data_IF_508817193424
#
_entry.id   IF_508817193424
#
_cell.length_a   1.000
_cell.length_b   1.000
_cell.length_c   1.000
_cell.angle_alpha   90.00
_cell.angle_beta   90.00
_cell.angle_gamma   90.00
#
_symmetry.space_group_name_H-M   'P 1'
#
loop_
_entity.id
_entity.type
_entity.pdbx_description
1 polymer ?
#
# COMPACT_ATOMS: atom_id res chain seq x y z
N UNK A 1 10.75 -0.07 10.70
CA UNK A 1 11.13 -1.07 11.94
C UNK A 1 12.51 -1.98 11.43
N UNK A 2 12.57 -2.83 9.76
CA UNK A 2 13.66 -3.39 9.04
C UNK A 2 14.72 -2.89 9.88
N UNK A 3 15.04 -1.27 9.65
CA UNK A 3 16.41 -0.70 9.90
C UNK A 3 16.27 -0.42 11.54
N UNK A 4 15.36 -0.62 12.31
CA UNK A 4 15.95 -1.20 14.30
C UNK A 4 16.14 -1.97 13.95
N UNK A 5 15.37 -3.06 13.61
CA UNK A 5 15.85 -4.52 13.69
C UNK A 5 17.47 -4.58 13.57
N UNK A 6 17.61 -4.36 12.26
CA UNK A 6 19.15 -4.26 11.59
C UNK A 6 20.58 -3.27 12.89
N UNK A 7 19.92 -2.09 12.89
CA UNK A 7 20.76 -1.77 14.34
C UNK A 7 20.96 -2.25 15.18
N UNK A 8 19.78 -3.25 15.89
CA UNK A 8 19.60 -3.71 17.33
C UNK A 8 20.49 -4.96 17.61
N UNK A 9 20.41 -5.55 16.07
CA UNK A 9 21.07 -6.96 16.34
C UNK A 9 23.12 -6.67 16.35
N UNK A 10 23.60 -5.38 15.64
CA UNK A 10 24.88 -5.21 16.23
C UNK A 10 24.65 -4.24 17.28
N UNK A 11 23.90 -4.01 18.05
CA UNK A 11 23.60 -3.16 19.40
C UNK A 11 24.28 -1.83 19.43
N UNK A 12 23.64 -1.51 18.27
CA UNK A 12 23.27 -0.04 17.90
C UNK A 12 22.56 0.38 19.02
N UNK A 13 22.89 1.62 19.57
CA UNK A 13 21.68 2.38 20.39
C UNK A 13 20.78 2.65 19.48
N UNK A 14 19.47 2.50 19.37
CA UNK A 14 18.55 2.92 18.18
C UNK A 14 17.42 3.32 18.75
N UNK A 15 16.88 4.77 18.45
CA UNK A 15 15.45 4.86 18.51
C UNK A 15 14.53 4.89 17.69
N UNK A 16 13.47 4.40 17.96
CA UNK A 16 12.38 4.24 16.53
C UNK A 16 10.95 5.24 17.18
N UNK A 17 10.87 5.55 15.98
CA UNK A 17 9.68 6.37 16.47
C UNK A 17 8.39 6.44 15.40
N UNK A 18 7.42 6.09 15.93
CA UNK A 18 6.31 5.66 15.18
C UNK A 18 5.10 6.77 15.38
N UNK A 19 4.11 7.63 14.90
CA UNK A 19 3.08 7.79 14.98
C UNK A 19 1.97 7.74 15.27
N UNK A 20 1.49 6.70 14.52
CA UNK A 20 0.65 5.97 14.77
C UNK A 20 0.72 3.91 15.47
N UNK A 21 0.52 3.25 14.18
CA UNK A 21 0.45 1.79 14.81
C UNK A 21 1.90 0.75 14.39
N UNK A 22 2.40 0.44 15.28
CA UNK A 22 3.68 -0.76 13.98
C UNK A 22 3.03 -1.18 13.60
N UNK A 23 4.29 -1.70 12.42
CA UNK A 23 4.12 -2.34 11.69
C UNK A 23 3.64 -1.92 10.43
N UNK A 24 3.13 -0.60 10.39
CA UNK A 24 3.28 0.12 9.42
C UNK A 24 1.86 -0.30 8.13
N UNK A 25 2.34 0.29 6.81
CA UNK A 25 1.06 0.22 6.17
C UNK A 25 0.93 -1.17 5.73
N UNK A 26 2.25 -2.17 5.80
CA UNK A 26 1.85 -3.70 5.22
C UNK A 26 1.11 -4.56 6.42
N UNK A 27 1.56 -4.24 7.39
CA UNK A 27 0.34 -5.08 8.74
C UNK A 27 -1.12 -4.36 8.93
N UNK A 28 -1.02 -3.01 8.87
CA UNK A 28 -2.64 -2.39 9.42
C UNK A 28 -3.52 -2.48 8.08
N UNK A 29 -2.44 -1.83 6.70
CA UNK A 29 -3.79 -0.91 5.98
C UNK A 29 -3.56 -1.94 4.70
N UNK A 30 -1.98 -2.46 3.99
CA UNK A 30 -1.64 -2.94 3.10
C UNK A 30 -1.99 -4.87 2.58
N UNK A 31 -0.68 -5.09 3.06
CA UNK A 31 -0.21 -6.72 2.16
C UNK A 31 -1.06 -7.39 3.51
N UNK A 32 -0.92 -7.19 4.67
CA UNK A 32 -1.51 -8.32 5.49
C UNK A 32 -3.35 -8.35 4.98
N UNK A 33 -4.09 -7.31 5.52
CA UNK A 33 -5.52 -7.24 5.34
C UNK A 33 -5.86 -7.80 4.02
N UNK A 34 -5.33 -7.17 3.19
CA UNK A 34 -5.71 -6.99 1.88
C UNK A 34 -5.51 -8.76 1.63
N UNK A 35 -4.32 -9.52 1.51
CA UNK A 35 -4.40 -10.78 1.11
C UNK A 35 -5.49 -11.79 2.22
N UNK A 36 -5.54 -11.21 3.10
CA UNK A 36 -6.25 -11.87 4.35
C UNK A 36 -7.63 -12.05 3.19
N UNK A 37 -8.09 -10.50 3.02
CA UNK A 37 -9.44 -10.52 2.20
C UNK A 37 -9.56 -11.63 1.09
N UNK A 38 -8.51 -11.72 0.06
CA UNK A 38 -8.09 -12.51 -1.18
C UNK A 38 -8.56 -13.89 -0.85
N UNK A 39 -8.02 -13.84 0.35
CA UNK A 39 -7.93 -15.49 0.60
C UNK A 39 -9.16 -16.17 0.86
N UNK A 40 -10.26 -14.92 1.48
CA UNK A 40 -11.55 -15.34 1.65
C UNK A 40 -12.37 -15.66 0.52
N UNK A 41 -12.20 -14.71 -0.75
CA UNK A 41 -12.80 -14.46 -1.91
C UNK A 41 -12.18 -15.59 -3.05
N UNK A 42 -10.71 -16.18 -2.72
CA UNK A 42 -10.30 -16.95 -3.59
C UNK A 42 -11.11 -18.37 -3.21
N UNK A 43 -11.58 -18.80 -1.95
CA UNK A 43 -12.26 -19.90 -1.15
C UNK A 43 -13.64 -19.67 -1.66
N UNK A 44 -14.60 -18.47 -1.53
CA UNK A 44 -15.83 -18.73 -1.99
C UNK A 44 -15.76 -18.88 -3.87
N UNK A 45 -14.68 -18.17 -4.65
CA UNK A 45 -14.71 -18.45 -5.93
C UNK A 45 -14.58 -20.02 -5.92
N UNK A 46 -13.36 -20.67 -5.13
CA UNK A 46 -13.29 -21.89 -5.24
C UNK A 46 -14.30 -22.80 -5.56
N UNK A 47 -15.28 -22.96 -4.69
CA UNK A 47 -16.56 -23.03 -3.94
C UNK A 47 -17.92 -23.22 -5.02
N UNK A 48 -17.56 -22.24 -5.95
CA UNK A 48 -18.82 -21.11 -6.75
C UNK A 48 -18.33 -22.33 -8.34
N UNK A 49 -17.33 -22.72 -8.16
CA UNK A 49 -16.59 -23.21 -9.64
C UNK A 49 -15.76 -24.58 -9.02
N UNK A 50 -16.45 -25.29 -8.44
CA UNK A 50 -16.12 -26.40 -7.98
C UNK A 50 -16.19 -27.68 -8.98
N UNK A 51 -17.30 -27.32 -9.81
CA UNK A 51 -17.99 -28.20 -10.95
C UNK A 51 -16.86 -28.51 -11.73
N UNK A 52 -15.79 -28.00 -12.72
CA UNK A 52 -15.32 -28.46 -13.05
C UNK A 52 -14.32 -29.49 -12.35
N UNK A 53 -14.17 -29.50 -11.16
CA UNK A 53 -13.29 -30.29 -10.75
C UNK A 53 -13.84 -31.67 -10.20
N UNK A 54 -15.55 -31.78 -10.94
CA UNK A 54 -16.02 -33.21 -10.53
C UNK A 54 -17.08 -32.68 -9.04
N UNK A 55 -17.10 -31.62 -8.85
CA UNK A 55 -17.80 -31.37 -7.19
C UNK A 55 -18.65 -30.65 -7.22
N UNK A 56 -19.88 -30.77 -7.17
CA UNK A 56 -21.23 -30.82 -7.08
C UNK A 56 -21.44 -29.34 -6.90
N UNK A 57 -21.59 -28.09 -7.63
CA UNK A 57 -21.85 -26.94 -7.49
C UNK A 57 -22.08 -26.27 -5.83
N UNK A 58 -22.01 -25.64 -4.86
CA UNK A 58 -22.67 -25.01 -3.98
C UNK A 58 -22.66 -23.23 -4.21
N UNK A 59 -23.68 -22.72 -4.01
CA UNK A 59 -23.48 -21.35 -4.27
C UNK A 59 -23.38 -20.84 -2.85
N UNK A 60 -22.05 -20.40 -2.65
CA UNK A 60 -20.80 -19.91 -1.54
C UNK A 60 -21.98 -18.73 -1.22
N UNK A 61 -22.70 -18.70 0.23
CA UNK A 61 -23.54 -17.59 1.23
C UNK A 61 -22.53 -17.28 1.88
N UNK A 62 -21.76 -15.81 1.40
CA UNK A 62 -20.82 -14.84 2.33
C UNK A 62 -21.33 -14.30 3.49
N UNK A 63 -21.00 -14.60 4.70
CA UNK A 63 -20.89 -13.83 6.00
C UNK A 63 -20.11 -12.77 5.87
N UNK A 64 -20.37 -11.34 4.76
CA UNK A 64 -19.28 -10.44 4.64
C UNK A 64 -18.77 -10.08 6.56
N UNK A 65 -19.57 -9.76 7.22
CA UNK A 65 -19.21 -9.72 8.70
C UNK A 65 -17.96 -10.80 9.17
N UNK A 66 -18.09 -11.86 9.06
CA UNK A 66 -17.50 -12.83 9.54
C UNK A 66 -15.98 -12.66 8.47
N UNK A 67 -16.35 -12.45 7.56
CA UNK A 67 -14.71 -12.26 6.23
C UNK A 67 -13.89 -11.02 7.03
N UNK A 68 -14.69 -9.75 7.33
CA UNK A 68 -14.13 -8.58 7.99
C UNK A 68 -13.65 -9.19 9.49
N UNK A 69 -13.92 -9.79 9.88
CA UNK A 69 -13.40 -10.26 11.69
C UNK A 69 -12.43 -10.86 10.98
N UNK A 70 -12.50 -11.81 10.17
CA UNK A 70 -11.38 -12.61 10.35
C UNK A 70 -10.17 -11.96 9.30
N UNK A 71 -9.97 -10.57 9.02
CA UNK A 71 -9.35 -9.98 8.24
C UNK A 71 -8.36 -9.20 9.35
N UNK A 72 -9.31 -8.99 10.22
CA UNK A 72 -8.53 -8.29 11.84
C UNK A 72 -8.04 -9.66 12.47
N UNK A 73 -8.44 -10.56 12.56
CA UNK A 73 -8.06 -11.45 13.32
C UNK A 73 -6.70 -12.04 12.88
N UNK A 74 -6.68 -11.84 11.85
CA UNK A 74 -5.29 -12.29 11.02
C UNK A 74 -3.96 -10.91 11.42
N UNK A 75 -4.52 -9.37 11.34
CA UNK A 75 -3.80 -8.30 11.81
C UNK A 75 -2.88 -9.06 13.20
N UNK A 76 -4.17 -9.19 13.41
CA UNK A 76 -3.90 -9.39 15.21
C UNK A 76 -3.06 -10.57 15.37
N UNK A 77 -3.39 -11.51 14.50
CA UNK A 77 -2.35 -12.39 15.20
C UNK A 77 -0.80 -12.23 14.28
N UNK A 78 -0.31 -11.10 13.29
CA UNK A 78 0.70 -10.82 13.07
C UNK A 78 1.31 -9.97 13.43
N UNK A 79 0.23 -9.09 14.27
CA UNK A 79 1.13 -7.57 15.20
C UNK A 79 2.40 -7.95 16.30
N UNK A 80 2.07 -8.96 16.87
CA UNK A 80 2.72 -9.25 17.58
C UNK A 80 4.03 -9.77 17.33
N UNK A 81 4.75 -9.48 16.17
CA UNK A 81 5.78 -10.05 15.35
C UNK A 81 6.60 -8.11 15.25
N UNK A 82 5.69 -7.15 14.68
CA UNK A 82 5.92 -5.84 14.94
C UNK A 82 5.56 -4.87 15.70
N UNK A 83 5.47 -5.61 17.01
CA UNK A 83 5.20 -4.88 18.29
C UNK A 83 6.15 -4.06 19.03
N UNK A 84 6.15 -2.93 19.62
CA UNK A 84 6.63 -2.32 20.60
C UNK A 84 7.47 -3.27 21.85
N UNK A 85 6.60 -4.37 22.22
CA UNK A 85 7.44 -5.24 22.71
C UNK A 85 8.69 -5.62 22.42
N UNK A 86 8.23 -6.56 21.42
CA UNK A 86 9.33 -6.78 20.55
C UNK A 86 10.31 -6.26 20.40
N UNK A 87 10.24 -5.34 19.51
CA UNK A 87 11.21 -4.14 19.42
C UNK A 87 12.05 -3.85 21.21
N UNK A 88 11.33 -3.41 22.10
CA UNK A 88 12.01 -2.92 23.29
C UNK A 88 12.97 -4.41 23.51
N UNK A 89 11.71 -5.63 23.26
CA UNK A 89 13.42 -6.61 24.15
C UNK A 89 14.02 -7.03 22.97
N UNK A 90 13.79 -6.23 22.53
CA UNK A 90 15.47 -6.20 20.89
C UNK A 90 16.67 -5.04 21.77
N UNK A 91 16.49 -4.11 22.42
CA UNK A 91 16.79 -3.38 22.66
C UNK A 91 16.81 -1.60 22.08
N UNK A 92 15.21 -1.78 21.26
CA UNK A 92 14.96 -0.36 20.45
C UNK A 92 14.37 0.69 21.64
N UNK A 93 14.51 1.52 21.71
CA UNK A 93 13.94 2.55 22.06
C UNK A 93 12.63 2.74 21.42
N UNK A 94 11.15 2.54 21.34
CA UNK A 94 10.31 2.98 20.73
C UNK A 94 9.57 4.36 21.34
N UNK A 95 9.48 5.10 20.81
CA UNK A 95 8.54 6.36 21.20
C UNK A 95 7.65 6.19 20.35
N UNK A 96 6.81 6.49 20.66
CA UNK A 96 5.28 6.79 20.27
C UNK A 96 4.79 8.52 20.30
N UNK A 97 5.19 8.64 19.24
CA UNK A 97 4.92 10.27 18.78
C UNK A 97 5.02 10.59 17.16
N UNK A 98 4.41 12.04 16.54
CA UNK A 98 5.26 13.02 15.72
C UNK A 98 6.44 13.43 15.50
N UNK A 99 7.25 12.78 14.53
CA UNK A 99 8.56 13.17 14.64
C UNK A 99 8.95 14.36 14.04
N UNK A 100 9.46 15.39 14.08
CA UNK A 100 10.18 17.00 12.86
C UNK A 100 11.41 17.13 13.06
N UNK A 101 12.02 17.21 12.27
CA UNK A 101 13.68 17.80 12.60
C UNK A 101 13.30 19.65 12.87
N UNK A 102 13.97 19.37 13.50
CA UNK A 102 14.28 21.28 14.03
C UNK A 102 15.81 21.46 14.00
N UNK A 103 16.84 20.59 13.50
CA UNK A 103 17.89 20.78 13.07
C UNK A 103 18.64 19.80 12.24
N UNK A 104 19.47 19.33 11.53
CA UNK A 104 20.17 18.49 10.55
C UNK A 104 20.39 17.29 11.77
N UNK A 105 20.75 17.71 13.20
CA UNK A 105 21.27 16.63 13.81
C UNK A 105 19.73 16.69 15.22
N UNK A 106 18.88 17.29 15.11
CA UNK A 106 18.06 16.77 16.12
C UNK A 106 16.66 16.75 15.63
N UNK A 107 15.52 15.73 16.14
CA UNK A 107 14.48 15.93 15.95
C UNK A 107 13.45 16.12 17.41
N UNK A 108 12.10 16.99 16.70
CA UNK A 108 11.54 16.59 18.41
C UNK A 108 10.09 16.08 18.35
N UNK A 109 9.95 15.33 19.08
CA UNK A 109 8.55 14.21 19.03
C UNK A 109 7.26 15.24 19.76
N UNK A 110 6.18 15.61 19.00
CA UNK A 110 5.11 15.98 19.59
C UNK A 110 5.53 17.02 20.38
N UNK A 111 6.25 18.07 20.14
CA UNK A 111 6.69 19.15 20.41
C UNK A 111 7.15 19.18 21.81
N UNK A 112 8.03 18.39 22.27
CA UNK A 112 8.54 18.16 23.91
C UNK A 112 9.94 17.38 24.18
N UNK A 113 9.73 16.24 23.27
CA UNK A 113 10.85 15.06 23.46
C UNK A 113 11.84 15.91 22.22
N UNK A 114 13.18 16.14 22.55
CA UNK A 114 14.16 16.28 21.60
C UNK A 114 14.97 15.03 21.59
N UNK A 115 15.58 14.39 20.42
CA UNK A 115 16.09 13.71 20.30
C UNK A 115 17.23 13.97 19.33
N UNK A 116 18.70 13.35 19.62
CA UNK A 116 20.09 13.77 18.68
C UNK A 116 20.16 12.87 18.18
N UNK A 117 20.84 12.49 16.49
CA UNK A 117 21.26 11.07 16.41
C UNK A 117 22.52 11.63 15.42
N UNK A 118 23.41 10.50 15.47
CA UNK A 118 24.62 10.03 14.32
C UNK A 118 24.01 10.16 12.65
N UNK A 119 22.92 9.23 13.18
CA UNK A 119 22.26 8.68 11.60
C UNK A 119 21.02 9.06 11.77
N UNK A 120 19.88 9.38 10.76
CA UNK A 120 18.57 8.96 10.71
C UNK A 120 18.48 8.57 9.91
N UNK A 121 17.66 7.68 9.55
CA UNK A 121 16.65 6.67 8.67
C UNK A 121 15.20 7.59 8.62
N UNK A 122 14.45 8.14 7.02
CA UNK A 122 13.58 8.19 7.08
C UNK A 122 13.19 6.88 6.07
N UNK A 123 11.22 6.61 7.08
CA UNK A 123 11.03 5.45 6.92
C UNK A 123 9.33 6.47 6.84
N UNK A 124 8.52 7.73 6.42
CA UNK A 124 7.36 7.95 6.86
C UNK A 124 6.63 7.25 5.63
N UNK A 125 6.80 6.40 4.48
CA UNK A 125 6.10 6.13 3.76
C UNK A 125 5.38 6.96 2.92
N UNK A 126 4.25 6.34 2.49
CA UNK A 126 3.21 7.38 1.33
C UNK A 126 2.05 7.32 1.77
N UNK A 127 1.37 8.32 1.00
CA UNK A 127 -0.55 8.38 1.47
C UNK A 127 -0.98 7.98 0.32
N UNK A 128 -2.54 7.58 0.04
CA UNK A 128 -2.74 7.22 -1.14
C UNK A 128 -2.82 9.03 -1.97
N UNK A 129 -2.90 8.82 -2.82
CA UNK A 129 -2.93 10.11 -3.84
C UNK A 129 -4.26 10.32 -3.93
N UNK A 130 -4.94 11.19 -3.42
CA UNK A 130 -6.70 11.74 -4.39
C UNK A 130 -6.20 13.10 -5.16
N UNK A 131 -7.18 12.53 -6.58
CA UNK A 131 -7.09 13.20 -7.85
C UNK A 131 -7.94 14.55 -6.62
N UNK A 132 -7.35 15.93 -7.93
CA UNK A 132 -8.53 17.29 -7.34
C UNK A 132 -9.72 16.90 -8.35
N UNK A 133 -10.65 16.11 -7.85
CA UNK A 133 -11.90 15.79 -8.65
C UNK A 133 -12.84 17.03 -8.38
N UNK A 134 -13.56 17.23 -9.21
CA UNK A 134 -14.93 18.34 -8.58
C UNK A 134 -15.93 17.26 -7.96
N UNK A 135 -15.82 17.86 -6.43
CA UNK A 135 -17.60 16.99 -6.21
C UNK A 135 -16.47 15.75 -5.52
N UNK A 136 -15.43 15.49 -5.06
CA UNK A 136 -14.54 14.39 -4.34
C UNK A 136 -15.00 14.53 -2.64
N UNK A 137 -14.65 15.18 -2.13
CA UNK A 137 -15.02 15.80 -0.67
C UNK A 137 -16.59 15.19 -0.21
N UNK A 138 -16.99 15.30 -1.53
CA UNK A 138 -18.88 14.94 -0.82
C UNK A 138 -18.61 12.98 -1.47
N UNK A 139 -17.97 12.76 -2.29
CA UNK A 139 -18.06 11.70 -2.79
C UNK A 139 -18.27 10.16 -2.10
N UNK A 140 -17.65 10.47 -0.85
CA UNK A 140 -17.51 9.56 0.39
C UNK A 140 -16.46 8.28 -0.60
N UNK A 141 -15.59 8.62 -0.82
CA UNK A 141 -14.53 7.81 -1.20
C UNK A 141 -13.73 7.12 0.02
N UNK A 142 -13.27 5.76 -0.13
CA UNK A 142 -12.27 5.09 0.39
C UNK A 142 -10.72 5.32 0.00
N UNK A 143 -10.21 4.55 0.90
CA UNK A 143 -8.70 4.46 0.01
C UNK A 143 -8.07 3.19 0.66
N UNK A 144 -7.05 2.67 0.07
CA UNK A 144 -6.26 1.92 0.96
C UNK A 144 -6.39 1.76 2.55
N UNK A 145 -5.84 3.00 3.04
CA UNK A 145 -5.93 3.00 4.21
C UNK A 145 -7.50 3.39 5.22
N UNK A 146 -8.29 3.51 4.77
CA UNK A 146 -9.60 3.49 5.30
C UNK A 146 -10.40 2.70 4.72
N UNK A 147 -10.07 1.70 3.80
CA UNK A 147 -11.33 0.85 3.33
C UNK A 147 -11.38 -0.26 4.56
N UNK A 148 -10.62 -0.84 5.69
CA UNK A 148 -10.54 -1.59 6.03
C UNK A 148 -11.81 -1.28 7.57
N UNK A 149 -11.92 -0.36 8.24
CA UNK A 149 -12.47 0.41 9.04
C UNK A 149 -13.72 0.23 8.51
N UNK A 150 -14.08 0.99 7.65
CA UNK A 150 -15.18 1.57 7.04
C UNK A 150 -16.40 0.28 7.04
N UNK A 151 -15.75 -0.82 5.99
CA UNK A 151 -16.14 -2.17 5.71
C UNK A 151 -16.13 -2.74 6.81
N UNK A 152 -15.49 -3.31 7.74
CA UNK A 152 -15.50 -4.05 9.21
C UNK A 152 -16.73 -3.99 10.10
N UNK A 153 -17.76 -2.41 9.80
CA UNK A 153 -18.69 -2.28 10.44
C UNK A 153 -19.83 -2.35 9.49
N UNK A 154 -19.66 -3.00 8.41
CA UNK A 154 -20.75 -3.16 7.35
C UNK A 154 -21.40 -4.69 7.33
N UNK A 155 -22.89 -4.68 7.10
CA UNK A 155 -23.25 -5.98 7.36
C UNK A 155 -23.47 -6.84 5.93
N UNK A 156 -23.35 -6.28 4.93
CA UNK A 156 -23.15 -6.87 3.50
C UNK A 156 -21.65 -5.92 2.87
N UNK A 157 -21.19 -6.96 1.95
CA UNK A 157 -20.14 -6.57 0.79
C UNK A 157 -21.22 -5.19 -0.32
N UNK A 158 -20.13 -4.13 -0.76
CA UNK A 158 -21.13 -3.05 -1.18
C UNK A 158 -21.53 -3.68 -2.72
N UNK A 159 -22.77 -3.31 -2.55
CA UNK A 159 -23.53 -4.08 -4.20
C UNK A 159 -22.70 -3.56 -5.21
N UNK A 160 -22.98 -1.84 -5.58
CA UNK A 160 -22.22 -1.24 -6.90
C UNK A 160 -20.57 -1.10 -6.47
N UNK A 161 -19.71 -1.83 -6.45
CA UNK A 161 -18.08 -0.68 -5.85
C UNK A 161 -17.63 -0.25 -7.42
N UNK A 162 -17.36 1.23 -7.01
CA UNK A 162 -16.18 1.75 -8.49
C UNK A 162 -14.90 1.52 -7.79
N UNK A 163 -13.61 1.14 -8.76
CA UNK A 163 -12.81 1.41 -8.08
C UNK A 163 -11.62 1.94 -8.90
N UNK A 164 -11.30 3.32 -9.04
CA UNK A 164 -10.53 4.41 -9.72
C UNK A 164 -9.33 4.10 -9.12
N UNK A 165 -8.54 3.91 -10.88
CA UNK A 165 -7.59 2.86 -10.96
C UNK A 165 -7.31 1.72 -10.91
N UNK A 166 -6.42 0.96 -12.31
CA UNK A 166 -6.44 0.08 -12.54
C UNK A 166 -4.49 -0.68 -12.13
N UNK A 167 -4.17 -0.24 -11.12
CA UNK A 167 -2.56 -0.68 -10.49
C UNK A 167 -3.00 -2.06 -9.78
N UNK A 168 -1.63 -2.50 -9.13
CA UNK A 168 -2.06 -3.81 -8.60
C UNK A 168 -3.22 -3.30 -7.47
N UNK A 169 -3.16 -2.68 -6.27
CA UNK A 169 -4.10 -2.68 -5.65
C UNK A 169 -5.45 -2.65 -5.97
N UNK A 170 -5.73 -1.81 -7.17
CA UNK A 170 -7.16 -2.00 -7.39
C UNK A 170 -7.63 -3.28 -8.00
N UNK A 171 -6.68 -3.76 -9.34
CA UNK A 171 -7.17 -5.08 -9.03
C UNK A 171 -7.37 -6.28 -8.68
N UNK A 172 -6.56 -5.64 -7.49
CA UNK A 172 -6.70 -6.97 -6.34
C UNK A 172 -8.04 -6.58 -5.34
N UNK A 173 -7.72 -5.70 -5.20
CA UNK A 173 -9.26 -5.42 -4.26
C UNK A 173 -10.85 -5.77 -5.49
N UNK A 174 -10.71 -5.31 -6.77
CA UNK A 174 -11.33 -5.85 -7.67
C UNK A 174 -12.10 -6.77 -7.66
N UNK A 175 -10.84 -7.79 -7.80
CA UNK A 175 -11.34 -9.66 -7.62
C UNK A 175 -11.68 -9.50 -6.52
N UNK A 176 -11.33 -9.59 -5.44
CA UNK A 176 -11.40 -9.79 -3.82
C UNK A 176 -13.43 -9.62 -4.07
N UNK A 177 -13.83 -8.53 -4.26
CA UNK A 177 -14.89 -7.84 -3.86
C UNK A 177 -15.50 -8.84 -5.07
N UNK A 178 -15.63 -8.69 -6.02
CA UNK A 178 -16.05 -9.18 -7.11
C UNK A 178 -16.82 -10.98 -6.43
N UNK A 179 -15.64 -11.17 -6.41
CA UNK A 179 -15.93 -12.92 -5.58
C UNK A 179 -16.91 -13.20 -4.52
N UNK A 180 -17.34 -11.62 -3.86
CA UNK A 180 -17.70 -11.57 -2.34
C UNK A 180 -18.91 -11.08 -2.92
N UNK A 181 -19.64 -11.09 -4.04
CA UNK A 181 -20.84 -10.47 -4.23
C UNK A 181 -21.36 -8.87 -4.99
N UNK A 182 -19.93 -8.31 -4.59
CA UNK A 182 -19.96 -7.06 -5.30
C UNK A 182 -20.41 -6.62 -6.79
N UNK A 183 -20.77 -5.60 -7.44
CA UNK A 183 -20.95 -5.53 -8.90
C UNK A 183 -19.70 -4.64 -9.08
N UNK A 184 -18.23 -5.26 -9.18
CA UNK A 184 -17.63 -4.16 -9.12
C UNK A 184 -16.98 -3.64 -10.75
N UNK A 185 -16.88 -2.44 -10.78
CA UNK A 185 -16.57 -1.37 -12.08
C UNK A 185 -14.91 -0.69 -11.66
N UNK A 186 -14.34 -1.05 -12.73
CA UNK A 186 -12.56 -0.29 -12.40
C UNK A 186 -12.81 0.51 -13.83
N UNK A 187 -12.37 1.78 -13.24
CA UNK A 187 -11.98 2.94 -14.02
C UNK A 187 -10.56 3.46 -14.28
N UNK A 188 -10.07 2.91 -15.19
CA UNK A 188 -8.35 3.36 -15.77
C UNK A 188 -8.10 4.31 -16.48
N UNK A 189 -7.68 5.59 -16.30
CA UNK A 189 -7.17 6.79 -17.53
C UNK A 189 -6.15 5.99 -18.17
N UNK A 190 -5.31 4.93 -18.11
CA UNK A 190 -4.76 4.05 -19.09
C UNK A 190 -5.28 3.17 -20.48
N UNK A 191 -4.66 2.97 -21.08
CA UNK A 191 -5.24 1.82 -22.33
C UNK A 191 -5.09 0.21 -21.62
N UNK A 192 -4.78 0.33 -20.58
CA UNK A 192 -4.63 -1.16 -20.12
C UNK A 192 -4.53 -1.06 -18.40
N UNK A 193 -4.61 -2.24 -17.80
CA UNK A 193 -4.35 -2.29 -16.55
C UNK A 193 -3.45 -2.36 -16.04
N UNK A 194 -2.77 -2.18 -14.78
CA UNK A 194 -1.45 -2.85 -14.70
C UNK A 194 -0.12 -2.23 -15.57
N UNK A 195 -0.25 -0.78 -15.67
CA UNK A 195 0.63 0.09 -16.84
C UNK A 195 1.69 -0.53 -16.80
N UNK A 196 2.27 -0.74 -15.43
CA UNK A 196 4.07 -0.71 -15.02
C UNK A 196 4.53 -2.53 -14.91
N UNK A 197 3.73 -3.38 -15.66
CA UNK A 197 3.88 -4.87 -15.46
C UNK A 197 4.02 -5.45 -17.23
N UNK A 198 4.44 -6.26 -17.31
CA UNK A 198 4.55 -6.65 -18.82
C UNK A 198 3.26 -6.65 -19.46
N UNK A 199 2.79 -6.69 -20.49
CA UNK A 199 1.72 -6.28 -21.73
C UNK A 199 1.02 -8.00 -21.74
N UNK A 200 1.48 -8.70 -21.65
CA UNK A 200 0.70 -9.83 -21.92
C UNK A 200 0.60 -10.50 -20.50
N UNK A 201 1.09 -9.92 -19.93
CA UNK A 201 0.54 -10.48 -18.10
C UNK A 201 -0.37 -9.78 -17.72
N UNK A 202 -0.33 -8.46 -17.97
CA UNK A 202 -1.60 -7.31 -17.73
C UNK A 202 -2.55 -7.83 -18.86
N UNK A 203 -2.66 -8.74 -19.79
CA UNK A 203 -4.26 -8.84 -20.67
C UNK A 203 -4.45 -10.21 -19.67
N UNK A 204 -3.80 -11.29 -19.53
CA UNK A 204 -3.96 -12.16 -18.83
C UNK A 204 -5.06 -11.74 -17.49
N UNK A 205 -4.67 -10.61 -17.32
CA UNK A 205 -4.94 -10.50 -15.64
C UNK A 205 -6.48 -9.56 -15.79
N UNK A 206 -6.63 -8.67 -16.80
CA UNK A 206 -7.39 -8.29 -17.60
C UNK A 206 -8.76 -9.10 -17.93
N UNK A 207 -8.17 -10.40 -18.39
CA UNK A 207 -9.20 -11.03 -19.47
C UNK A 207 -9.42 -12.01 -18.19
N UNK A 208 -8.84 -12.19 -17.32
CA UNK A 208 -8.98 -13.03 -15.79
C UNK A 208 -10.67 -12.26 -15.55
N UNK A 209 -10.37 -10.83 -14.87
CA UNK A 209 -11.48 -9.96 -14.04
C UNK A 209 -12.24 -9.92 -14.49
N UNK A 210 -12.39 -9.69 -16.07
CA UNK A 210 -13.81 -9.64 -17.15
C UNK A 210 -14.56 -10.97 -16.97
N UNK A 211 -13.58 -12.33 -16.88
CA UNK A 211 -14.32 -13.26 -17.39
C UNK A 211 -15.07 -13.71 -15.89
N UNK A 212 -14.64 -12.60 -14.59
CA UNK A 212 -15.47 -13.09 -13.24
C UNK A 212 -16.23 -11.89 -12.89
N UNK A 213 -16.68 -11.17 -14.16
CA UNK A 213 -17.87 -10.17 -14.56
C UNK A 213 -17.26 -8.65 -13.59
N UNK A 214 -15.89 -8.46 -13.91
CA UNK A 214 -15.75 -7.31 -13.61
C UNK A 214 -16.29 -6.54 -14.64
N UNK A 215 -16.24 -5.15 -14.52
CA UNK A 215 -16.62 -3.95 -15.18
C UNK A 215 -15.18 -3.50 -15.66
N UNK A 216 -14.95 -3.49 -16.49
CA UNK A 216 -13.33 -2.79 -17.28
C UNK A 216 -12.89 -1.81 -18.31
N UNK A 217 -13.23 -0.29 -17.43
CA UNK A 217 -13.08 0.57 -18.55
C UNK A 217 -11.77 1.42 -17.99
N UNK A 218 -11.09 0.95 -19.81
CA UNK A 218 -9.81 1.42 -19.85
C UNK A 218 -9.77 2.49 -21.02
N UNK A 219 -8.75 3.66 -20.78
CA UNK A 219 -9.22 4.62 -21.64
C UNK A 219 -10.19 5.89 -21.03
N UNK A 220 -10.21 5.57 -19.81
CA UNK A 220 -11.51 6.56 -19.00
C UNK A 220 -10.74 7.32 -18.15
N UNK A 221 -10.98 8.80 -18.13
CA UNK A 221 -10.27 9.64 -17.09
C UNK A 221 -11.40 10.01 -16.26
N UNK A 222 -11.60 10.02 -15.35
CA UNK A 222 -12.69 10.88 -14.26
C UNK A 222 -12.19 11.96 -14.29
N UNK A 223 -13.93 12.65 -14.19
CA UNK A 223 -14.12 14.45 -14.68
C UNK A 223 -14.59 14.89 -12.88
N UNK A 224 -15.29 14.01 -12.70
CA UNK A 224 -16.07 15.05 -11.79
C UNK A 224 -16.82 13.98 -10.80
N UNK A 225 -17.48 14.09 -9.55
CA UNK A 225 -18.86 13.31 -8.86
C UNK A 225 -19.53 14.25 -8.67
N UNK A 226 -21.00 13.56 -9.58
CA UNK A 226 -21.88 13.89 -8.88
C UNK A 226 -22.80 13.95 -8.12
N UNK A 227 -23.83 14.37 -7.50
CA UNK A 227 -24.63 14.06 -7.01
C UNK A 227 -25.73 12.61 -6.84
N UNK A 228 -25.96 11.91 -5.78
CA UNK A 228 -26.40 11.05 -6.07
C UNK A 228 -24.88 9.43 -6.12
N UNK A 229 -24.14 9.88 -5.65
CA UNK A 229 -23.22 9.11 -5.96
C UNK A 229 -22.53 8.11 -7.44
N UNK A 230 -22.50 9.30 -8.03
CA UNK A 230 -22.14 9.03 -9.29
C UNK A 230 -20.64 9.67 -9.72
N UNK A 231 -19.88 8.90 -10.27
CA UNK A 231 -18.95 9.27 -10.81
C UNK A 231 -18.72 9.48 -12.45
N UNK A 232 -18.90 10.26 -13.28
CA UNK A 232 -18.72 10.99 -13.97
C UNK A 232 -16.88 10.78 -15.01
N UNK A 233 -17.21 9.81 -15.86
CA UNK A 233 -15.92 9.44 -16.48
C UNK A 233 -16.16 10.04 -18.06
N UNK A 234 -14.78 10.03 -19.07
CA UNK A 234 -15.07 10.50 -20.21
C UNK A 234 -14.30 9.49 -21.09
N UNK A 235 -14.87 8.42 -21.68
CA UNK A 235 -13.68 8.07 -22.93
C UNK A 235 -13.72 8.09 -24.20
N UNK A 236 -13.51 6.98 -25.25
CA UNK A 236 -13.43 7.19 -26.19
C UNK A 236 -14.78 7.35 -26.81
N UNK A 237 -16.27 7.14 -26.31
CA UNK A 237 -17.51 7.06 -26.69
C UNK A 237 -17.74 8.80 -26.31
N UNK A 238 -17.24 9.20 -25.51
CA UNK A 238 -17.43 10.56 -24.58
C UNK A 238 -18.09 10.46 -23.31
N UNK A 239 -18.61 11.24 -22.65
CA UNK A 239 -18.93 11.15 -21.22
C UNK A 239 -19.84 10.32 -20.66
N UNK A 240 -19.35 9.09 -19.77
CA UNK A 240 -20.50 8.60 -19.17
C UNK A 240 -20.42 8.63 -17.53
N UNK A 241 -21.53 8.24 -17.71
CA UNK A 241 -22.04 8.47 -15.63
C UNK A 241 -22.28 6.97 -14.59
N UNK A 242 -21.63 7.18 -13.75
CA UNK A 242 -21.44 5.39 -13.54
C UNK A 242 -21.71 5.74 -11.73
N UNK A 243 -22.66 5.06 -11.68
CA UNK A 243 -23.46 4.66 -10.35
C UNK A 243 -22.98 3.88 -9.46
N UNK A 244 -22.50 4.09 -8.09
CA UNK A 244 -21.65 2.96 -7.26
C UNK A 244 -22.52 3.67 -5.81
N UNK A 245 -22.22 2.34 -5.15
CA UNK A 245 -22.93 2.59 -3.65
C UNK A 245 -21.72 2.84 -2.90
N UNK A 246 -20.53 2.64 -3.15
CA UNK A 246 -19.05 2.85 -2.45
C UNK A 246 -17.71 3.06 -3.93
N UNK A 247 -17.23 3.64 -3.70
CA UNK A 247 -16.26 3.93 -4.44
C UNK A 247 -14.42 4.40 -3.68
N UNK A 248 -13.60 3.21 -4.59
CA UNK A 248 -12.19 3.19 -3.57
C UNK A 248 -11.12 3.88 -4.95
N UNK A 249 -10.81 4.68 -4.21
CA UNK A 249 -9.29 5.80 -5.23
C UNK A 249 -8.38 5.05 -4.98
N UNK A 250 -7.62 4.13 -6.03
CA UNK A 250 -6.59 3.39 -5.94
C UNK A 250 -5.79 4.01 -6.99
N UNK A 251 -5.68 5.36 -7.22
CA UNK A 251 -4.65 5.60 -8.74
C UNK A 251 -3.34 6.01 -8.44
N UNK A 252 -2.60 5.73 -7.13
CA UNK A 252 -1.40 5.94 -6.41
C UNK A 252 -1.29 6.21 -5.43
N UNK A 253 0.48 6.23 -4.52
CA UNK A 253 0.83 6.58 -3.67
C UNK A 253 0.95 8.37 -4.06
N UNK A 254 1.64 9.40 -2.80
CA UNK A 254 2.50 10.29 -2.91
C UNK A 254 3.40 10.15 -1.32
N UNK A 255 4.80 10.07 -1.67
CA UNK A 255 5.33 10.38 -0.47
C UNK A 255 5.00 11.21 0.43
N UNK A 256 5.23 10.56 1.82
CA UNK A 256 4.88 11.15 3.04
C UNK A 256 6.44 12.51 3.03
N UNK A 257 6.22 13.92 2.60
CA UNK A 257 7.53 14.30 2.45
C UNK A 257 7.40 15.47 3.44
N UNK A 258 6.07 15.83 4.01
CA UNK A 258 5.69 16.97 4.39
C UNK A 258 5.37 17.17 5.81
N UNK A 259 5.78 17.73 6.54
CA UNK A 259 4.95 18.14 8.25
C UNK A 259 6.41 17.47 9.40
N UNK A 260 7.45 16.94 8.26
CA UNK A 260 8.34 16.84 9.30
C UNK A 260 9.78 17.44 9.21
N UNK A 261 9.74 18.35 8.52
CA UNK A 261 10.29 19.57 9.09
C UNK A 261 11.88 19.36 7.46
N UNK A 262 11.39 18.47 6.84
CA UNK A 262 12.37 18.18 5.72
C UNK A 262 12.64 19.00 4.72
N UNK A 263 11.41 19.85 4.24
CA UNK A 263 11.01 21.26 3.48
C UNK A 263 12.40 21.89 3.78
N UNK A 264 12.25 22.58 5.13
CA UNK A 264 13.57 23.19 5.96
C UNK A 264 14.48 23.10 5.64
N UNK A 265 14.78 22.30 5.73
CA UNK A 265 16.06 21.46 5.69
C UNK A 265 17.01 20.86 4.29
N UNK A 266 15.59 21.56 4.06
CA UNK A 266 16.44 21.66 1.69
C UNK A 266 16.05 19.95 1.79
N UNK A 267 15.98 18.85 2.33
CA UNK A 267 15.97 17.42 1.36
C UNK A 267 14.84 17.15 0.61
N UNK A 268 13.94 17.98 0.83
CA UNK A 268 12.88 17.81 -0.34
C UNK A 268 13.17 18.41 -2.14
N UNK A 269 12.50 17.70 -3.03
CA UNK A 269 13.28 18.43 -4.13
C UNK A 269 11.98 17.91 -5.19
N UNK A 270 11.56 19.09 -5.46
CA UNK A 270 10.00 18.66 -6.78
C UNK A 270 8.57 17.91 -5.69
N UNK A 271 8.77 18.00 -4.68
CA UNK A 271 7.72 17.25 -3.47
C UNK A 271 8.22 15.36 -3.34
N UNK A 272 9.40 15.60 -3.72
CA UNK A 272 10.04 14.05 -3.44
C UNK A 272 11.36 14.07 -2.98
N UNK A 273 11.64 13.01 -1.61
CA UNK A 273 13.16 13.25 -1.08
C UNK A 273 14.20 12.89 -2.35
N UNK A 274 15.12 14.07 -2.15
CA UNK A 274 16.07 14.31 -2.73
C UNK A 274 17.21 12.43 -2.26
N UNK A 275 17.59 12.21 -2.89
CA UNK A 275 18.44 10.89 -2.66
C UNK A 275 18.96 10.04 -3.58
N UNK A 276 20.39 9.75 -2.88
CA UNK A 276 21.38 8.93 -4.23
C UNK A 276 20.99 7.23 -3.84
N UNK A 277 21.74 6.78 -4.64
CA UNK A 277 21.67 5.13 -4.98
C UNK A 277 22.29 4.59 -3.51
N UNK A 278 22.68 5.16 -2.81
CA UNK A 278 23.03 4.78 -2.12
C UNK A 278 21.97 4.78 -0.70
N UNK A 279 20.77 5.20 -0.73
CA UNK A 279 19.90 5.63 -0.31
C UNK A 279 20.13 7.51 0.59
N UNK A 280 21.03 7.73 0.64
CA UNK A 280 21.59 8.86 1.26
C UNK A 280 21.09 10.20 0.52
N UNK A 281 20.46 10.96 1.47
CA UNK A 281 19.74 12.19 1.17
C UNK A 281 20.82 13.24 0.96
N UNK A 282 20.80 14.62 0.11
CA UNK A 282 21.71 15.85 -0.08
C UNK A 282 22.56 15.97 1.38
N UNK A 283 22.06 15.09 2.59
CA UNK A 283 22.67 15.28 3.79
C UNK A 283 23.13 14.04 4.10
N UNK A 284 24.66 14.04 4.01
CA UNK A 284 25.27 12.62 4.01
C UNK A 284 24.95 11.56 5.05
N UNK A 285 24.53 12.16 6.52
CA UNK A 285 24.12 11.45 7.78
C UNK A 285 22.59 10.58 7.57
N UNK A 286 21.92 10.81 6.68
CA UNK A 286 20.54 11.38 6.32
C UNK A 286 19.98 10.21 5.74
N UNK A 287 19.42 9.44 6.08
CA UNK A 287 19.04 8.55 4.85
C UNK A 287 17.57 8.21 4.69
N UNK A 288 17.30 7.27 3.77
CA UNK A 288 15.76 6.98 3.30
C UNK A 288 15.25 5.90 2.95
N UNK A 289 14.61 5.06 3.58
CA UNK A 289 14.28 3.78 3.18
C UNK A 289 12.90 3.74 2.46
N UNK A 290 12.41 2.63 1.69
CA UNK A 290 10.88 2.28 1.26
C UNK A 290 10.21 3.33 0.79
N UNK A 291 9.01 3.51 0.78
CA UNK A 291 8.02 4.65 -0.22
C UNK A 291 8.23 6.07 -0.50
N UNK A 292 9.27 6.19 0.74
CA UNK A 292 9.35 7.82 0.97
C UNK A 292 10.51 8.17 -0.01
N UNK A 293 11.59 6.86 -0.21
CA UNK A 293 12.26 7.13 -1.30
C UNK A 293 11.95 7.17 -2.60
N UNK A 294 10.82 7.11 -3.20
CA UNK A 294 10.24 7.25 -4.12
C UNK A 294 10.84 6.19 -5.16
N UNK A 295 11.18 5.23 -5.27
CA UNK A 295 12.07 4.48 -6.11
C UNK A 295 11.04 3.14 -6.50
N UNK A 296 10.54 2.69 -5.48
CA UNK A 296 9.31 1.43 -5.88
C UNK A 296 8.93 1.63 -4.95
N UNK A 297 7.46 1.82 -4.58
CA UNK A 297 6.48 1.58 -3.91
C UNK A 297 6.14 0.24 -3.54
N UNK A 298 6.84 -0.64 -2.74
CA UNK A 298 6.53 -2.39 -2.68
C UNK A 298 7.26 -2.64 -0.97
N UNK A 299 6.37 -3.37 -0.58
CA UNK A 299 6.50 -3.57 0.52
C UNK A 299 8.20 -4.21 1.02
N UNK A 300 8.62 -5.14 -0.07
CA UNK A 300 9.47 -5.87 0.01
C UNK A 300 10.94 -5.09 -0.37
N UNK A 301 10.49 -4.47 -1.59
CA UNK A 301 11.72 -3.01 -1.72
C UNK A 301 12.03 -2.36 -0.80
N UNK A 302 11.01 -1.98 -0.23
CA UNK A 302 11.14 -1.13 1.07
C UNK A 302 11.98 -1.61 2.09
N UNK A 303 11.98 -3.22 2.49
CA UNK A 303 12.59 -3.96 3.32
C UNK A 303 13.93 -4.32 2.95
N UNK A 304 14.07 -4.38 1.55
CA UNK A 304 15.60 -4.61 1.19
C UNK A 304 16.67 -3.04 1.01
N UNK A 305 15.89 -2.13 0.77
CA UNK A 305 16.15 -0.74 0.75
C UNK A 305 16.57 -0.13 2.25
N UNK A 306 15.86 -0.78 3.56
CA UNK A 306 16.01 -0.56 5.03
C UNK A 306 17.12 -1.07 5.43
N UNK A 307 17.47 -2.29 5.01
CA UNK A 307 18.70 -3.18 4.75
C UNK A 307 19.75 -2.14 4.73
N UNK A 308 19.74 -1.93 3.54
CA UNK A 308 20.87 -0.85 2.77
C UNK A 308 21.10 0.42 3.72
N UNK A 309 20.02 0.94 3.24
CA UNK A 309 20.22 2.47 4.28
C UNK A 309 21.11 2.20 5.96
N UNK A 310 20.28 1.03 6.56
CA UNK A 310 20.94 0.59 7.92
C UNK A 310 22.10 0.18 7.90
N UNK A 311 23.07 -0.39 7.36
CA UNK A 311 24.19 -0.51 6.60
C UNK A 311 25.23 0.66 6.68
N UNK A 312 24.41 1.41 5.70
CA UNK A 312 25.05 2.83 4.78
C UNK A 312 25.31 3.28 6.77
N UNK A 313 24.38 3.75 7.23
CA UNK A 313 24.78 4.77 8.57
C UNK A 313 25.00 3.65 9.50
N UNK A 314 25.45 2.78 9.71
CA UNK A 314 26.12 2.05 10.81
C UNK A 314 27.38 2.34 10.35
N UNK A 315 27.81 1.79 8.84
CA UNK A 315 29.56 1.39 8.89
C UNK A 315 29.76 2.97 8.37
N UNK A 316 29.18 3.89 7.80
CA UNK A 316 29.92 5.20 7.56
C UNK A 316 31.16 5.94 8.52
N UNK A 317 32.14 6.29 7.90
CA UNK A 317 32.72 6.87 6.73
C UNK A 317 33.16 5.52 5.82
N UNK A 318 33.36 4.18 6.34
CA UNK A 318 34.04 3.46 5.88
C UNK A 318 33.61 2.42 4.26
N UNK A 319 31.72 2.52 4.32
CA UNK A 319 31.62 1.98 3.14
C UNK A 319 30.21 2.38 3.23
N UNK A 320 29.87 2.60 1.52
CA UNK A 320 29.02 2.56 0.73
C UNK A 320 28.54 1.47 0.15
N UNK A 321 26.94 0.96 -0.09
CA UNK A 321 26.75 -0.28 -0.12
C UNK A 321 25.25 0.48 -1.16
N UNK A 322 25.28 -0.41 -2.52
CA UNK A 322 24.22 0.07 -3.27
C UNK A 322 22.42 -1.01 -3.17
N UNK A 323 21.64 -0.82 -3.34
CA UNK A 323 20.61 -2.20 -3.13
C UNK A 323 20.41 -2.37 -4.16
N UNK A 324 21.05 -3.67 -4.73
CA UNK A 324 20.64 -4.79 -6.04
C UNK A 324 19.00 -4.59 -6.11
N UNK A 325 18.40 -4.06 -6.61
CA UNK A 325 17.38 -4.12 -7.68
C UNK A 325 16.58 -4.98 -8.59
N UNK A 326 17.77 -5.28 -8.94
CA UNK A 326 17.62 -6.78 -10.22
C UNK A 326 16.77 -7.89 -9.40
N UNK A 327 16.73 -7.90 -8.09
CA UNK A 327 15.90 -9.28 -7.27
C UNK A 327 14.25 -8.51 -6.74
N UNK A 328 14.08 -7.77 -6.67
CA UNK A 328 12.81 -7.20 -6.56
C UNK A 328 11.78 -6.76 -7.92
N UNK A 329 11.76 -8.10 -8.78
CA UNK A 329 10.93 -8.23 -9.94
C UNK A 329 9.75 -8.69 -8.60
N UNK A 330 8.74 -8.53 -8.42
CA UNK A 330 7.30 -8.69 -7.15
C UNK A 330 6.51 -8.67 -8.68
N UNK A 331 6.29 -10.17 -8.76
CA UNK A 331 4.99 -9.91 -9.75
C UNK A 331 3.72 -9.73 -8.75
N UNK A 332 3.08 -8.96 -8.51
CA UNK A 332 1.72 -8.26 -7.66
C UNK A 332 0.57 -9.71 -7.85
N UNK A 333 0.79 -9.82 -8.63
CA UNK A 333 -0.22 -11.34 -8.87
C UNK A 333 -0.13 -12.62 -9.60
N UNK A 334 -0.13 -13.43 -8.59
CA UNK A 334 0.36 -14.97 -8.75
C UNK A 334 -1.21 -15.76 -8.81
N UNK A 335 -1.21 -15.71 -9.80
CA UNK A 335 -2.40 -17.24 -10.50
C UNK A 335 -1.24 -18.23 -10.90
N UNK A 336 -2.25 -19.16 -10.17
CA UNK A 336 -1.56 -20.52 -10.28
C UNK A 336 -0.27 -20.91 -11.12
N UNK A 337 -0.97 -20.44 -11.99
CA UNK A 337 -0.65 -21.09 -13.52
C UNK A 337 0.51 -20.16 -14.07
N UNK A 338 1.28 -19.31 -13.67
CA UNK A 338 2.57 -18.70 -13.91
C UNK A 338 3.62 -18.86 -13.79
N UNK A 339 3.66 -20.49 -13.46
CA UNK A 339 5.56 -21.60 -13.63
C UNK A 339 6.35 -20.92 -15.07
N UNK A 340 7.09 -19.96 -14.97
CA UNK A 340 8.01 -20.07 -16.42
C UNK A 340 9.13 -21.37 -15.73
N UNK A 341 8.82 -22.39 -16.12
CA UNK A 341 9.52 -23.39 -16.86
C UNK A 341 10.95 -22.69 -17.32
N UNK A 342 12.09 -22.98 -16.72
CA UNK A 342 12.87 -22.56 -17.10
C UNK A 342 13.78 -23.06 -18.18
#
# INVERSE_FOLDING_TARGET
>A
MVSAYIASMVKAKVTLVEAHDMGGDCLNTGCVPSKALIKSAKVAHQVADSARFGIQNAAPVIDFPAVMRRVRDVITAIEPHDSVERFTGLGVDCVKGYARFVDPWTIEVDGARQLTAKSFIIATGAAPFIPPLPGVEDSGYLTSETLWDVMADRPNAPNRLVILGGGPIGCELAQAFQRLGSKVTIVEMADRLLLKEDADAAALVTARLQSEGVSVHTAHRALRFASGKTLVVEGPQGEKSIAYDDIIIAVGRKPRVSGFGLEELGLVVGGQLANDDCLRTNMPHIYCAGDVAGRQQLTHGGSHEAWYASVNALARPFKNTVPITAFCRVSPIRTPSLRRSA
#
